data_IF_005098152416
#
_entry.id   IF_005098152416
#
_cell.length_a   1.000
_cell.length_b   1.000
_cell.length_c   1.000
_cell.angle_alpha   90.00
_cell.angle_beta   90.00
_cell.angle_gamma   90.00
#
_symmetry.space_group_name_H-M   'P 1'
#
loop_
_entity.id
_entity.type
_entity.pdbx_description
1 polymer ?
#
# COMPACT_ATOMS: atom_id res chain seq x y z
N UNK A 1 -8.96 8.53 -12.85
CA UNK A 1 -10.18 9.34 -13.22
C UNK A 1 -11.70 8.40 -12.92
N UNK A 2 -12.14 9.00 -13.35
CA UNK A 2 -13.79 7.77 -13.30
C UNK A 2 -13.63 6.96 -14.16
N UNK A 3 -13.09 7.20 -15.35
CA UNK A 3 -13.06 5.83 -16.54
C UNK A 3 -11.95 4.33 -15.82
N UNK A 4 -10.88 5.03 -14.71
CA UNK A 4 -10.29 4.03 -14.10
C UNK A 4 -10.56 3.44 -13.25
N UNK A 5 -11.29 4.17 -12.19
CA UNK A 5 -11.85 3.40 -11.35
C UNK A 5 -13.51 2.75 -11.20
N UNK A 6 -14.00 3.33 -12.82
CA UNK A 6 -15.17 2.26 -12.59
C UNK A 6 -15.12 1.35 -13.77
N UNK A 7 -13.49 1.25 -14.58
CA UNK A 7 -13.39 0.10 -15.07
C UNK A 7 -12.87 -1.25 -13.82
N UNK A 8 -12.25 -0.54 -12.97
CA UNK A 8 -11.30 -1.57 -11.72
C UNK A 8 -12.31 -1.94 -10.99
N UNK A 9 -13.71 -0.91 -9.96
CA UNK A 9 -14.70 -1.89 -9.32
C UNK A 9 -15.82 -2.30 -10.14
N UNK A 10 -16.15 -1.60 -11.33
CA UNK A 10 -17.22 -2.13 -12.28
C UNK A 10 -17.09 -2.84 -13.37
N UNK A 11 -15.91 -3.24 -13.80
CA UNK A 11 -15.62 -3.94 -14.93
C UNK A 11 -16.12 -2.71 -16.48
N UNK A 12 -16.76 -1.48 -16.14
CA UNK A 12 -17.06 -0.63 -17.30
C UNK A 12 -16.29 0.32 -17.43
N UNK A 13 -16.30 1.16 -18.51
CA UNK A 13 -15.36 2.28 -19.08
C UNK A 13 -17.05 3.17 -19.43
N UNK A 14 -16.34 4.61 -19.47
CA UNK A 14 -16.87 5.55 -20.38
C UNK A 14 -16.93 5.39 -21.55
N UNK A 15 -18.18 6.43 -21.89
CA UNK A 15 -18.14 7.22 -23.32
C UNK A 15 -16.97 7.64 -23.51
N UNK A 16 -16.84 7.51 -25.20
CA UNK A 16 -15.48 8.70 -25.15
C UNK A 16 -16.53 9.79 -25.68
N UNK A 17 -15.51 11.09 -25.55
CA UNK A 17 -16.27 12.12 -25.57
C UNK A 17 -15.22 13.24 -26.00
N UNK A 18 -15.08 14.25 -26.75
CA UNK A 18 -13.99 15.05 -27.57
C UNK A 18 -13.74 15.93 -26.12
N UNK A 19 -14.40 15.85 -25.19
CA UNK A 19 -13.85 17.40 -23.83
C UNK A 19 -14.33 18.39 -24.23
N UNK A 20 -15.09 18.87 -25.27
CA UNK A 20 -15.62 20.04 -25.93
C UNK A 20 -16.41 20.66 -24.54
N UNK A 21 -16.39 21.74 -23.84
CA UNK A 21 -17.61 22.38 -23.32
C UNK A 21 -18.72 22.53 -23.32
N UNK A 22 -20.15 22.06 -23.05
CA UNK A 22 -21.09 22.04 -23.10
C UNK A 22 -21.77 23.34 -24.31
N UNK A 23 -21.14 24.72 -24.36
CA UNK A 23 -21.71 25.81 -25.22
C UNK A 23 -21.30 25.40 -26.20
N UNK A 24 -20.29 24.29 -26.77
CA UNK A 24 -19.80 24.34 -28.06
C UNK A 24 -20.33 23.01 -28.68
N UNK A 25 -21.50 22.32 -28.15
CA UNK A 25 -22.15 21.28 -28.87
C UNK A 25 -23.44 21.90 -29.56
N UNK A 26 -23.30 21.52 -30.65
CA UNK A 26 -24.67 22.27 -31.51
C UNK A 26 -24.94 20.74 -32.44
N UNK A 27 -26.56 21.03 -32.88
CA UNK A 27 -27.61 19.62 -33.17
C UNK A 27 -27.27 18.47 -33.12
N UNK A 28 -27.16 17.60 -34.10
CA UNK A 28 -27.01 16.12 -33.10
C UNK A 28 -25.96 15.62 -32.57
N UNK A 29 -25.24 16.59 -31.88
CA UNK A 29 -24.28 16.61 -30.97
C UNK A 29 -24.24 16.00 -29.44
N UNK A 30 -25.66 16.76 -29.61
CA UNK A 30 -26.41 16.44 -28.05
C UNK A 30 -26.45 15.33 -28.22
N UNK A 31 -27.25 14.78 -29.16
CA UNK A 31 -27.34 13.25 -28.85
C UNK A 31 -26.32 12.56 -27.64
N UNK A 32 -25.25 12.36 -28.35
CA UNK A 32 -23.96 11.90 -28.04
C UNK A 32 -23.42 12.58 -26.70
N UNK A 33 -23.51 14.01 -26.26
CA UNK A 33 -23.36 14.63 -25.53
C UNK A 33 -23.99 13.80 -24.01
N UNK A 34 -25.34 13.53 -24.49
CA UNK A 34 -26.16 13.54 -22.91
C UNK A 34 -26.24 11.71 -23.28
N UNK A 35 -25.70 11.00 -23.80
CA UNK A 35 -25.23 9.66 -23.54
C UNK A 35 -23.97 10.18 -22.79
N UNK A 36 -22.89 10.62 -23.20
CA UNK A 36 -21.76 10.51 -22.35
C UNK A 36 -22.27 10.96 -20.61
N UNK A 37 -22.84 11.96 -20.71
CA UNK A 37 -23.26 12.72 -19.38
C UNK A 37 -23.77 11.62 -19.03
N UNK A 38 -25.16 11.02 -19.38
CA UNK A 38 -25.82 10.10 -18.82
C UNK A 38 -25.02 8.14 -18.05
N UNK A 39 -23.99 8.18 -19.02
CA UNK A 39 -23.29 7.04 -18.82
C UNK A 39 -22.39 7.67 -17.66
N UNK A 40 -21.98 8.92 -17.65
CA UNK A 40 -20.88 9.25 -16.15
C UNK A 40 -21.66 9.51 -15.20
N UNK A 41 -22.87 9.90 -14.99
CA UNK A 41 -24.04 9.99 -13.80
C UNK A 41 -23.93 8.51 -13.37
N UNK A 42 -24.53 7.45 -14.23
CA UNK A 42 -24.91 5.84 -13.98
C UNK A 42 -23.65 5.43 -13.23
N UNK A 43 -22.05 5.27 -13.63
CA UNK A 43 -21.22 4.73 -13.10
C UNK A 43 -20.98 5.69 -12.09
N UNK A 44 -21.01 6.61 -11.31
CA UNK A 44 -20.86 7.67 -10.46
C UNK A 44 -21.85 6.95 -9.00
N UNK A 45 -22.93 7.32 -9.60
CA UNK A 45 -24.19 6.16 -8.82
C UNK A 45 -23.68 5.01 -8.36
N UNK A 46 -23.44 4.41 -9.57
CA UNK A 46 -22.86 2.97 -9.03
C UNK A 46 -21.63 2.74 -8.35
N UNK A 47 -20.61 3.59 -8.37
CA UNK A 47 -19.71 3.50 -7.95
C UNK A 47 -19.72 3.65 -6.15
N UNK A 48 -21.03 5.10 -6.32
CA UNK A 48 -21.05 5.31 -5.07
C UNK A 48 -21.91 3.75 -3.77
N UNK A 49 -22.80 3.56 -5.04
CA UNK A 49 -23.75 1.93 -4.25
C UNK A 49 -22.24 1.28 -4.10
N UNK A 50 -21.56 0.95 -4.53
CA UNK A 50 -20.37 0.24 -4.17
C UNK A 50 -19.80 0.66 -3.16
N UNK A 51 -19.27 1.57 -2.88
CA UNK A 51 -18.43 1.66 -1.34
C UNK A 51 -19.12 1.76 -0.69
N UNK A 52 -20.30 2.40 -0.20
CA UNK A 52 -21.15 3.16 0.16
C UNK A 52 -21.56 2.26 1.61
N UNK A 53 -21.22 0.57 1.69
CA UNK A 53 -21.25 -0.14 2.99
C UNK A 53 -19.88 0.20 3.93
N UNK A 54 -18.95 0.45 3.05
CA UNK A 54 -18.07 0.43 3.75
C UNK A 54 -17.80 1.81 4.37
N UNK A 55 -17.97 2.78 3.58
CA UNK A 55 -18.22 4.18 4.38
C UNK A 55 -19.10 4.45 5.15
N UNK A 56 -20.14 4.07 5.30
CA UNK A 56 -21.33 3.49 6.77
C UNK A 56 -20.19 2.84 7.58
N UNK A 57 -19.87 1.65 7.68
CA UNK A 57 -19.52 1.00 8.72
C UNK A 57 -18.24 1.96 9.10
N UNK A 58 -17.38 2.89 8.27
CA UNK A 58 -16.40 3.68 8.65
C UNK A 58 -17.25 4.82 9.73
N UNK A 59 -18.29 5.62 9.05
CA UNK A 59 -18.94 6.46 9.46
C UNK A 59 -19.40 5.82 11.23
N UNK A 60 -19.79 4.81 10.92
CA UNK A 60 -19.73 4.24 12.51
C UNK A 60 -19.26 4.01 13.18
N UNK A 61 -17.81 3.63 12.84
CA UNK A 61 -16.76 3.17 13.84
C UNK A 61 -16.27 4.83 14.11
N UNK A 62 -16.23 5.30 13.29
CA UNK A 62 -15.09 6.81 13.68
C UNK A 62 -16.39 7.79 14.68
N UNK A 63 -17.66 7.69 14.55
CA UNK A 63 -18.57 8.49 14.93
C UNK A 63 -18.67 9.60 14.32
N UNK A 64 -18.55 9.77 13.29
CA UNK A 64 -18.43 11.10 12.23
C UNK A 64 -19.50 11.24 11.17
N UNK A 65 -20.32 12.19 10.75
CA UNK A 65 -21.08 12.55 9.62
C UNK A 65 -20.18 12.53 8.39
N UNK A 66 -21.35 11.52 7.58
CA UNK A 66 -20.20 11.15 6.49
C UNK A 66 -19.60 12.23 5.20
N UNK A 67 -20.68 13.56 5.51
CA UNK A 67 -19.81 14.84 4.62
C UNK A 67 -18.13 15.12 5.39
N UNK A 68 -18.23 15.13 6.72
CA UNK A 68 -16.70 15.41 6.91
C UNK A 68 -15.88 14.59 6.70
N UNK A 69 -16.00 13.02 7.32
CA UNK A 69 -15.60 11.72 7.23
C UNK A 69 -15.11 11.66 5.46
N UNK A 70 -15.61 12.06 4.74
CA UNK A 70 -15.57 11.81 3.37
C UNK A 70 -14.23 12.65 2.52
N UNK A 71 -13.85 13.79 3.63
CA UNK A 71 -12.82 15.05 2.96
C UNK A 71 -11.99 15.15 4.37
N UNK A 72 -12.15 14.14 5.50
CA UNK A 72 -11.27 13.93 5.98
C UNK A 72 -10.23 13.21 5.53
N UNK A 73 -8.65 13.89 6.49
CA UNK A 73 -7.82 12.72 5.96
C UNK A 73 -7.71 11.63 7.00
N UNK A 74 -7.04 10.35 6.94
CA UNK A 74 -6.57 9.38 8.06
C UNK A 74 -6.38 9.70 8.96
N UNK A 75 -4.99 10.92 9.18
CA UNK A 75 -5.16 11.49 10.50
C UNK A 75 -6.28 11.85 11.05
N UNK A 76 -6.86 12.34 10.82
CA UNK A 76 -7.84 12.90 11.09
C UNK A 76 -9.30 11.73 11.85
N UNK A 77 -9.13 11.11 10.47
CA UNK A 77 -10.20 9.77 11.40
C UNK A 77 -9.07 9.41 12.33
N UNK A 78 -8.13 9.00 12.42
CA UNK A 78 -7.87 8.53 13.71
C UNK A 78 -7.81 9.41 14.81
N UNK A 79 -7.57 10.47 14.87
CA UNK A 79 -7.81 11.45 15.90
C UNK A 79 -9.11 11.46 16.55
N UNK A 80 -10.06 11.60 15.45
CA UNK A 80 -10.63 11.45 15.97
C UNK A 80 -12.04 9.89 16.61
N UNK A 81 -11.64 8.80 15.80
CA UNK A 81 -11.57 7.83 16.56
C UNK A 81 -10.91 7.72 18.43
N UNK A 82 -9.67 8.08 18.59
CA UNK A 82 -9.36 8.07 19.96
C UNK A 82 -10.09 9.23 20.58
N UNK A 83 -10.43 10.39 20.38
CA UNK A 83 -11.09 11.22 20.95
C UNK A 83 -12.72 11.15 21.59
N UNK A 84 -13.52 10.19 20.65
CA UNK A 84 -14.82 9.13 20.78
C UNK A 84 -14.59 8.25 21.60
N UNK A 85 -13.31 7.61 21.81
CA UNK A 85 -13.30 6.86 22.97
C UNK A 85 -12.51 6.74 24.12
N UNK A 86 -12.13 8.10 24.49
CA UNK A 86 -10.86 8.38 25.27
C UNK A 86 -11.33 7.99 26.61
N UNK A 87 -12.77 8.08 26.73
CA UNK A 87 -13.65 8.03 28.20
C UNK A 87 -13.58 6.95 28.90
N UNK A 88 -13.68 5.93 28.02
CA UNK A 88 -13.66 4.05 28.43
C UNK A 88 -11.90 3.87 29.10
N UNK A 89 -11.32 4.42 28.65
CA UNK A 89 -9.89 4.71 29.18
C UNK A 89 -9.18 5.58 30.27
N UNK A 90 -10.53 6.82 30.78
CA UNK A 90 -9.99 7.95 31.40
C UNK A 90 -9.03 8.01 30.91
N UNK A 91 -9.13 8.71 29.53
CA UNK A 91 -7.96 9.81 29.03
C UNK A 91 -8.74 11.10 29.12
N UNK A 92 -7.53 11.86 29.16
CA UNK A 92 -7.97 13.35 28.78
C UNK A 92 -7.39 13.64 27.78
N UNK A 93 -8.40 14.49 26.63
CA UNK A 93 -7.63 14.77 25.02
C UNK A 93 -6.74 15.70 25.29
N UNK A 94 -5.57 15.54 24.55
CA UNK A 94 -4.93 16.73 24.60
C UNK A 94 -4.93 17.62 23.59
N UNK A 95 -4.23 18.96 24.35
CA UNK A 95 -4.35 20.07 23.18
C UNK A 95 -4.03 20.19 22.13
N UNK A 96 -4.77 20.68 21.20
CA UNK A 96 -4.73 20.62 19.72
C UNK A 96 -3.22 21.51 19.44
N UNK A 97 -2.11 21.30 18.54
CA UNK A 97 -0.96 21.94 18.40
C UNK A 97 -1.23 23.42 17.88
N UNK A 98 -0.68 24.01 18.29
CA UNK A 98 -0.84 25.32 17.56
C UNK A 98 0.19 25.48 16.31
N UNK A 99 -0.06 26.65 15.66
CA UNK A 99 0.53 27.16 13.71
C UNK A 99 2.37 27.02 14.51
N UNK A 100 2.93 27.58 15.56
CA UNK A 100 4.19 27.37 15.42
C UNK A 100 4.98 26.06 16.03
N UNK A 101 4.12 25.50 16.84
CA UNK A 101 4.39 23.81 17.56
C UNK A 101 3.99 23.15 16.31
N UNK A 102 3.40 23.15 15.26
CA UNK A 102 3.94 22.78 13.74
C UNK A 102 4.63 22.89 13.06
N UNK A 103 5.06 24.50 13.08
CA UNK A 103 6.34 25.08 12.18
C UNK A 103 7.43 24.37 12.96
N UNK A 104 7.78 23.80 14.32
CA UNK A 104 8.59 23.39 14.72
C UNK A 104 9.04 22.00 14.49
N UNK A 105 7.55 21.34 14.51
CA UNK A 105 7.52 19.93 14.72
C UNK A 105 7.79 19.59 13.06
N UNK A 106 7.57 20.22 11.59
CA UNK A 106 8.19 20.08 10.45
C UNK A 106 9.19 20.12 10.29
N UNK A 107 10.31 20.79 11.19
CA UNK A 107 11.71 20.91 11.42
C UNK A 107 12.44 20.15 11.65
N UNK A 108 11.79 18.97 12.25
CA UNK A 108 12.39 18.13 12.87
C UNK A 108 12.96 17.34 11.97
N UNK A 109 14.00 16.37 12.17
CA UNK A 109 14.64 15.42 11.37
C UNK A 109 14.30 14.27 11.07
N UNK A 110 14.17 13.57 9.74
CA UNK A 110 13.75 12.58 9.40
C UNK A 110 14.10 11.59 10.21
N UNK A 111 13.60 10.48 10.47
CA UNK A 111 14.26 9.21 10.62
C UNK A 111 14.00 8.05 9.95
N UNK A 112 15.06 7.02 9.74
CA UNK A 112 14.97 5.99 8.94
C UNK A 112 13.88 5.30 8.97
N UNK A 113 13.75 5.02 7.77
CA UNK A 113 12.28 4.16 7.49
C UNK A 113 12.28 2.90 7.60
N UNK A 114 11.61 2.21 6.39
CA UNK A 114 10.99 0.94 6.23
C UNK A 114 12.74 -0.24 5.82
N UNK A 115 12.62 -1.33 6.14
CA UNK A 115 13.79 -1.96 5.93
C UNK A 115 13.42 -2.67 4.15
N UNK A 116 14.17 -2.57 3.66
CA UNK A 116 13.86 -3.36 2.37
C UNK A 116 15.55 -4.27 1.75
N UNK A 117 14.91 -5.72 2.36
CA UNK A 117 15.54 -6.47 1.66
C UNK A 117 16.26 -6.33 0.21
N UNK A 118 17.55 -6.10 -0.17
CA UNK A 118 18.04 -6.26 -1.57
C UNK A 118 17.48 -7.55 -2.43
N UNK A 119 16.81 -7.29 -3.44
CA UNK A 119 15.95 -8.55 -4.13
C UNK A 119 17.31 -9.17 -4.34
N UNK A 120 17.59 -10.54 -4.56
CA UNK A 120 17.96 -11.09 -5.78
C UNK A 120 17.48 -11.50 -7.07
N UNK A 121 17.73 -10.66 -8.32
CA UNK A 121 17.40 -11.21 -9.66
C UNK A 121 17.25 -12.18 -9.78
N UNK A 122 15.65 -12.57 -10.29
CA UNK A 122 15.96 -13.95 -11.12
C UNK A 122 14.43 -14.21 -11.34
N UNK A 123 14.63 -15.95 -11.93
CA UNK A 123 13.36 -16.64 -12.62
C UNK A 123 12.96 -17.59 -11.53
N UNK A 124 12.22 -17.85 -10.49
CA UNK A 124 12.13 -18.87 -9.55
C UNK A 124 10.96 -19.67 -9.34
N UNK A 125 11.01 -20.70 -9.30
CA UNK A 125 9.67 -21.83 -8.76
C UNK A 125 9.50 -21.97 -7.35
N UNK A 126 8.16 -21.89 -7.18
CA UNK A 126 7.76 -22.48 -5.34
C UNK A 126 8.01 -21.14 -4.57
N UNK A 127 7.34 -20.09 -5.04
CA UNK A 127 7.69 -19.46 -4.20
C UNK A 127 6.46 -19.31 -2.98
N UNK A 128 7.33 -18.79 -1.53
CA UNK A 128 6.02 -18.45 -0.56
C UNK A 128 6.34 -16.99 -0.05
N UNK A 129 5.16 -16.47 0.08
CA UNK A 129 5.00 -14.92 0.27
C UNK A 129 4.50 -15.54 1.78
N UNK A 130 4.75 -14.48 3.39
CA UNK A 130 4.84 -14.37 4.09
C UNK A 130 4.89 -12.64 4.74
N UNK A 131 3.18 -12.66 5.41
CA UNK A 131 3.42 -10.86 5.34
C UNK A 131 3.07 -10.55 6.72
N UNK A 132 3.46 -9.65 7.54
CA UNK A 132 3.18 -9.07 9.16
C UNK A 132 1.59 -8.45 8.91
N UNK A 133 0.90 -8.88 9.69
CA UNK A 133 -0.40 -8.48 10.10
C UNK A 133 -0.41 -7.04 10.63
N UNK A 134 -0.61 -6.24 10.10
CA UNK A 134 -0.81 -4.90 10.68
C UNK A 134 0.64 -4.44 11.47
N UNK A 135 1.61 -4.75 10.68
CA UNK A 135 3.33 -4.59 11.61
C UNK A 135 3.48 -3.54 12.08
N UNK A 136 3.13 -2.14 11.90
CA UNK A 136 3.69 -0.84 12.81
C UNK A 136 2.66 -0.98 13.63
N UNK A 137 1.54 -1.37 13.58
CA UNK A 137 0.27 -1.11 14.73
C UNK A 137 0.87 -2.41 15.63
N UNK A 138 1.08 -3.12 15.58
CA UNK A 138 1.31 -4.74 16.47
C UNK A 138 2.70 -4.86 16.83
N UNK A 139 4.01 -3.72 16.65
CA UNK A 139 5.13 -2.91 16.98
C UNK A 139 4.64 -2.12 18.44
N UNK A 140 3.76 -0.89 17.88
CA UNK A 140 3.28 -0.03 18.87
C UNK A 140 2.99 -0.80 19.96
N UNK A 141 2.12 -1.55 19.58
CA UNK A 141 1.24 -2.31 21.09
C UNK A 141 2.15 -3.26 21.78
N UNK A 142 2.82 -4.35 20.98
CA UNK A 142 4.07 -5.09 21.98
C UNK A 142 5.36 -4.65 22.54
N UNK A 143 5.45 -3.57 22.06
CA UNK A 143 6.49 -2.38 22.56
C UNK A 143 6.03 -1.14 23.50
N UNK A 144 5.37 -1.02 23.89
CA UNK A 144 4.24 0.00 24.38
C UNK A 144 4.67 1.48 24.03
N UNK A 145 4.95 1.31 22.46
CA UNK A 145 5.16 2.75 21.87
C UNK A 145 4.22 3.53 21.85
N UNK A 146 4.22 4.91 22.86
CA UNK A 146 3.91 6.19 22.83
C UNK A 146 4.23 7.67 23.17
N UNK A 147 3.51 8.53 23.27
CA UNK A 147 3.78 9.99 24.22
C UNK A 147 3.81 9.54 25.46
N UNK A 148 3.18 8.57 26.15
CA UNK A 148 2.69 8.84 27.71
C UNK A 148 3.92 7.73 28.11
N UNK A 149 4.69 6.42 27.32
CA UNK A 149 5.43 5.62 27.52
C UNK A 149 7.06 6.64 26.98
N UNK A 150 7.25 7.59 26.04
CA UNK A 150 9.13 7.94 25.98
C UNK A 150 8.87 8.58 27.25
N UNK A 151 10.21 8.40 27.30
CA UNK A 151 11.14 9.41 28.32
C UNK A 151 12.74 9.48 27.09
N UNK A 152 13.71 10.48 27.74
CA UNK A 152 14.75 11.23 27.19
C UNK A 152 16.04 10.28 28.32
N UNK A 153 15.30 10.00 29.17
CA UNK A 153 16.28 9.34 30.36
C UNK A 153 15.84 8.36 30.60
N UNK A 154 16.51 7.21 31.19
CA UNK A 154 16.76 5.92 31.05
C UNK A 154 16.42 5.46 32.44
N UNK A 155 15.19 4.49 32.57
CA UNK A 155 14.42 4.36 33.41
C UNK A 155 14.29 3.12 33.51
N UNK A 156 13.78 2.88 35.59
CA UNK A 156 14.05 1.19 35.56
C UNK A 156 13.10 0.53 34.75
N UNK A 157 13.38 -0.72 34.30
CA UNK A 157 12.69 -1.23 33.38
C UNK A 157 12.20 -0.85 32.37
N UNK A 158 12.61 0.16 31.60
CA UNK A 158 12.71 1.08 30.41
C UNK A 158 12.86 -0.28 29.75
N UNK A 159 11.98 -0.22 28.14
CA UNK A 159 12.96 -0.51 26.59
C UNK A 159 13.98 0.57 26.30
N UNK A 160 15.38 -0.17 25.60
CA UNK A 160 15.84 1.03 25.30
C UNK A 160 15.54 0.60 23.76
N UNK A 161 15.39 1.57 23.21
CA UNK A 161 15.65 1.46 21.45
C UNK A 161 16.70 2.46 20.59
N UNK A 162 17.17 1.81 19.84
CA UNK A 162 18.65 2.84 19.14
C UNK A 162 17.75 3.53 17.62
N UNK A 163 17.80 4.54 18.41
CA UNK A 163 17.29 5.34 16.89
C UNK A 163 18.09 5.80 15.65
N UNK A 164 19.88 5.41 15.69
CA UNK A 164 20.90 5.40 15.14
C UNK A 164 21.44 6.73 15.53
N UNK A 165 20.77 8.01 15.79
CA UNK A 165 21.66 9.26 16.56
C UNK A 165 21.44 9.57 17.67
N UNK A 166 20.17 9.01 18.33
CA UNK A 166 19.63 9.16 19.82
C UNK A 166 19.23 7.98 20.30
N UNK A 167 18.68 7.87 21.25
CA UNK A 167 18.50 6.76 21.80
C UNK A 167 17.28 7.19 22.61
N UNK A 168 15.66 6.77 22.51
CA UNK A 168 14.96 6.78 23.38
C UNK A 168 14.38 5.41 24.47
N UNK A 169 13.73 5.77 25.37
CA UNK A 169 13.19 4.97 26.29
C UNK A 169 11.88 4.79 27.01
N UNK A 170 11.52 3.26 26.99
CA UNK A 170 10.22 3.78 26.66
C UNK A 170 9.52 2.80 27.70
N UNK A 171 8.75 3.19 28.80
CA UNK A 171 7.75 2.37 29.79
C UNK A 171 7.50 1.22 29.41
N UNK A 172 7.53 -0.08 29.61
CA UNK A 172 6.31 -0.92 29.29
C UNK A 172 5.47 -1.02 30.71
N UNK A 173 4.73 0.00 30.77
CA UNK A 173 3.28 0.35 31.20
C UNK A 173 2.29 0.20 30.54
N UNK A 174 0.63 -0.20 30.46
CA UNK A 174 0.09 0.16 29.84
C UNK A 174 -0.35 1.31 29.52
N UNK A 175 -0.51 2.07 28.57
CA UNK A 175 -1.34 3.13 28.12
C UNK A 175 -2.15 3.74 27.14
N UNK A 176 -3.04 4.60 27.12
CA UNK A 176 -4.11 4.59 26.37
C UNK A 176 -3.85 5.04 24.47
N UNK A 177 -2.58 4.98 24.16
CA UNK A 177 -2.81 4.86 22.97
C UNK A 177 -2.30 3.71 21.72
N UNK A 178 -2.09 2.63 22.83
CA UNK A 178 -1.33 0.93 22.54
C UNK A 178 -2.21 0.56 22.83
N UNK A 179 -3.44 0.90 24.21
CA UNK A 179 -4.44 0.17 24.73
C UNK A 179 -5.39 -0.08 23.43
N UNK A 180 -5.67 1.52 23.09
CA UNK A 180 -6.88 1.31 21.95
C UNK A 180 -6.22 0.92 20.54
N UNK A 181 -5.31 0.70 20.27
CA UNK A 181 -4.85 0.59 19.13
C UNK A 181 -4.44 -1.31 18.97
N UNK A 182 -4.80 -1.77 19.95
CA UNK A 182 -4.68 -3.33 20.71
C UNK A 182 -6.28 -3.55 20.16
N UNK A 183 -7.30 -2.99 20.67
CA UNK A 183 -8.40 -3.05 20.25
C UNK A 183 -9.11 -3.28 19.29
N UNK A 184 -8.32 -2.10 18.64
CA UNK A 184 -8.55 -1.88 16.96
C UNK A 184 -8.28 -3.08 16.06
N UNK A 185 -6.57 -4.03 16.64
CA UNK A 185 -6.36 -5.00 16.42
C UNK A 185 -6.99 -6.22 16.26
N UNK A 186 -7.55 -6.52 17.23
CA UNK A 186 -8.44 -7.35 18.21
C UNK A 186 -9.83 -7.70 17.19
N UNK A 187 -10.63 -6.04 16.85
CA UNK A 187 -12.02 -6.17 15.94
C UNK A 187 -11.55 -6.13 14.77
N UNK A 188 -10.64 -5.89 14.41
CA UNK A 188 -9.98 -6.23 12.55
C UNK A 188 -9.49 -8.04 12.71
N UNK A 189 -9.26 -8.78 13.51
CA UNK A 189 -8.81 -10.07 13.42
C UNK A 189 -10.79 -10.94 13.71
N UNK A 190 -11.00 -10.41 14.48
CA UNK A 190 -12.83 -11.01 14.86
C UNK A 190 -13.15 -10.57 13.51
N UNK A 191 -13.65 -9.75 12.79
CA UNK A 191 -14.22 -9.54 11.81
C UNK A 191 -13.83 -10.07 10.31
N UNK A 192 -12.39 -10.17 10.27
CA UNK A 192 -11.40 -10.91 9.57
C UNK A 192 -12.36 -12.65 9.31
N UNK A 193 -12.11 -12.97 10.75
CA UNK A 193 -12.75 -14.27 10.73
C UNK A 193 -14.27 -14.73 10.34
N UNK A 194 -14.98 -13.26 10.93
CA UNK A 194 -16.45 -13.43 10.79
C UNK A 194 -16.71 -13.60 9.12
N UNK A 195 -15.96 -12.65 8.31
CA UNK A 195 -15.85 -12.86 7.06
C UNK A 195 -15.24 -14.06 6.03
N UNK A 196 -14.47 -14.60 6.76
CA UNK A 196 -14.11 -16.11 6.33
C UNK A 196 -15.21 -16.96 6.21
N UNK A 197 -15.83 -17.02 7.32
CA UNK A 197 -17.13 -17.81 7.43
C UNK A 197 -17.70 -17.76 6.85
N UNK A 198 -18.48 -16.20 6.93
CA UNK A 198 -19.92 -15.97 6.24
C UNK A 198 -19.98 -15.50 5.09
N UNK A 199 -18.98 -14.93 4.38
CA UNK A 199 -18.56 -14.09 2.90
C UNK A 199 -19.54 -12.79 3.05
N UNK A 200 -19.77 -12.29 3.94
CA UNK A 200 -21.15 -11.25 4.13
C UNK A 200 -20.35 -9.80 4.24
N UNK A 201 -20.80 -9.15 3.29
CA UNK A 201 -20.35 -7.75 2.99
C UNK A 201 -19.72 -6.62 4.12
N UNK A 202 -20.80 -7.30 5.25
CA UNK A 202 -20.60 -6.23 6.49
C UNK A 202 -19.52 -6.35 7.20
N UNK A 203 -19.45 -7.61 7.33
CA UNK A 203 -18.08 -8.09 8.17
C UNK A 203 -16.91 -8.19 7.21
N UNK A 204 -16.89 -7.75 6.10
CA UNK A 204 -15.54 -7.48 5.32
C UNK A 204 -15.65 -5.72 5.56
N UNK A 205 -16.35 -4.99 5.47
CA UNK A 205 -16.17 -4.15 5.41
C UNK A 205 -15.84 -3.42 6.97
N UNK A 206 -16.18 -3.74 7.97
CA UNK A 206 -15.51 -3.79 9.20
C UNK A 206 -14.35 -4.16 9.24
N UNK A 207 -13.73 -5.13 8.56
CA UNK A 207 -12.25 -5.38 8.79
C UNK A 207 -11.53 -4.31 8.16
N UNK A 208 -12.09 -3.88 6.64
CA UNK A 208 -11.52 -2.98 6.10
C UNK A 208 -11.25 -1.55 7.14
N UNK A 209 -12.34 -1.06 7.49
CA UNK A 209 -12.45 0.01 7.43
C UNK A 209 -11.63 -0.03 9.49
N UNK A 210 -11.27 -1.41 10.31
CA UNK A 210 -10.31 -1.38 11.12
C UNK A 210 -8.82 -1.71 10.56
N UNK A 211 -9.25 -2.42 9.61
CA UNK A 211 -7.66 -2.08 8.60
C UNK A 211 -7.11 -0.78 8.46
N UNK A 212 -8.04 -0.14 7.88
CA UNK A 212 -6.96 1.50 7.72
C UNK A 212 -7.05 2.29 8.74
N UNK A 213 -7.68 2.05 9.87
CA UNK A 213 -7.45 2.87 11.09
C UNK A 213 -5.65 2.33 11.89
N UNK A 214 -6.18 0.82 11.82
CA UNK A 214 -4.24 0.01 12.42
C UNK A 214 -3.37 0.90 11.90
N UNK A 215 -3.27 0.76 10.30
CA UNK A 215 -2.24 1.15 8.80
C UNK A 215 -2.12 2.71 9.18
N UNK A 216 -3.07 3.41 9.61
CA UNK A 216 -3.02 4.79 9.50
C UNK A 216 -2.49 5.43 11.14
N UNK A 217 -2.61 4.32 12.02
CA UNK A 217 -1.86 5.33 13.45
C UNK A 217 -1.08 5.07 13.59
N UNK A 218 0.30 4.51 12.87
CA UNK A 218 1.46 4.51 13.21
C UNK A 218 1.83 6.11 12.02
N UNK A 219 1.69 6.02 11.17
CA UNK A 219 1.34 7.41 10.17
C UNK A 219 1.09 8.88 11.24
N UNK A 220 -0.04 8.54 11.88
CA UNK A 220 -0.60 9.42 13.20
C UNK A 220 0.60 10.43 13.93
N UNK A 221 1.23 9.12 14.56
CA UNK A 221 2.20 9.34 15.67
C UNK A 221 3.15 10.20 14.90
N UNK A 222 3.54 10.21 14.02
CA UNK A 222 4.61 10.74 13.13
C UNK A 222 4.28 12.25 12.22
N UNK A 223 2.53 12.47 12.53
CA UNK A 223 1.93 13.59 12.03
C UNK A 223 2.41 14.88 13.02
N UNK A 224 3.20 16.16 12.29
CA UNK A 224 3.22 17.27 12.80
C UNK A 224 2.03 17.68 13.60
N UNK A 225 0.84 18.06 12.64
CA UNK A 225 -0.85 18.38 13.21
C UNK A 225 -1.26 17.26 14.00
N UNK A 226 -0.76 16.27 14.58
CA UNK A 226 -1.69 15.02 15.94
C UNK A 226 -1.62 15.60 16.78
N UNK A 227 -2.46 15.81 18.00
CA UNK A 227 -2.18 16.26 19.26
C UNK A 227 -1.34 14.81 20.34
N UNK A 228 -1.56 13.61 19.74
CA UNK A 228 -0.59 12.47 20.05
C UNK A 228 0.61 12.24 19.27
N UNK A 229 1.05 13.63 19.05
CA UNK A 229 2.38 14.12 18.39
C UNK A 229 3.60 12.93 19.30
N UNK A 230 4.36 12.27 19.00
CA UNK A 230 5.64 11.82 19.54
C UNK A 230 6.49 10.90 18.71
N UNK A 231 7.84 11.53 17.83
CA UNK A 231 8.08 11.59 16.73
C UNK A 231 9.25 10.12 17.54
N UNK A 232 9.62 10.20 18.57
CA UNK A 232 10.79 9.10 18.73
C UNK A 232 9.68 7.56 18.73
N UNK A 233 8.71 8.02 19.22
CA UNK A 233 7.67 6.76 19.65
C UNK A 233 7.67 6.73 17.71
N UNK A 234 7.24 7.12 16.97
CA UNK A 234 7.27 6.67 15.45
C UNK A 234 9.15 6.25 14.63
N UNK A 235 9.56 6.64 15.23
CA UNK A 235 11.39 6.20 14.65
C UNK A 235 11.55 5.18 15.65
N UNK A 236 10.93 4.91 16.60
CA UNK A 236 11.04 3.53 17.90
C UNK A 236 10.81 2.51 16.92
N UNK A 237 9.63 3.07 16.60
CA UNK A 237 8.38 1.61 16.05
C UNK A 237 8.98 1.07 14.41
N UNK A 238 9.47 2.20 13.84
CA UNK A 238 10.36 2.11 12.33
C UNK A 238 11.75 1.24 12.67
N UNK A 239 12.19 0.93 14.02
CA UNK A 239 13.41 0.46 14.28
C UNK A 239 13.17 -0.88 14.33
N UNK A 240 12.01 -1.04 14.85
CA UNK A 240 11.66 -2.50 16.13
C UNK A 240 11.44 -3.14 14.99
N UNK A 241 10.54 -2.73 13.90
CA UNK A 241 9.84 -3.65 13.04
C UNK A 241 11.26 -3.77 12.04
N UNK A 242 12.38 -2.43 11.63
CA UNK A 242 13.09 -3.07 11.17
C UNK A 242 14.01 -4.43 11.34
N UNK A 243 14.10 -4.65 12.93
CA UNK A 243 14.82 -5.55 13.88
C UNK A 243 13.79 -6.48 13.66
N UNK A 244 12.49 -7.37 13.99
CA UNK A 244 11.80 -7.91 13.56
C UNK A 244 11.29 -8.57 12.27
N UNK A 245 11.84 -7.81 11.07
CA UNK A 245 11.57 -8.42 9.88
C UNK A 245 13.18 -9.48 9.41
N UNK A 246 13.96 -8.21 10.30
CA UNK A 246 15.16 -9.19 10.13
C UNK A 246 15.85 -10.12 11.00
N UNK A 247 14.76 -10.49 11.86
CA UNK A 247 14.99 -11.78 12.81
C UNK A 247 14.36 -12.63 12.16
N UNK A 248 13.27 -12.46 11.27
CA UNK A 248 12.31 -13.01 10.88
C UNK A 248 13.08 -13.65 9.44
N UNK A 249 13.71 -12.83 8.94
CA UNK A 249 14.77 -13.85 7.66
C UNK A 249 15.71 -14.57 7.98
N UNK A 250 16.62 -14.33 9.05
CA UNK A 250 17.71 -14.78 9.69
C UNK A 250 17.02 -15.73 10.53
N UNK A 251 15.93 -16.07 11.23
CA UNK A 251 15.07 -17.73 11.18
C UNK A 251 14.78 -17.95 9.92
N UNK A 252 13.83 -17.90 8.83
CA UNK A 252 13.86 -18.87 7.82
C UNK A 252 15.33 -19.27 6.96
N UNK A 253 15.92 -18.40 6.92
CA UNK A 253 17.39 -18.81 6.61
C UNK A 253 17.96 -19.82 7.10
N UNK A 254 18.20 -20.28 8.25
CA UNK A 254 18.97 -20.70 9.39
C UNK A 254 17.88 -22.26 9.35
N UNK A 255 16.52 -22.42 8.91
CA UNK A 255 15.50 -23.19 8.81
C UNK A 255 16.04 -24.00 7.32
N UNK A 256 16.90 -23.58 6.56
CA UNK A 256 17.51 -23.78 5.48
C UNK A 256 16.69 -23.53 4.46
N UNK A 257 16.04 -22.43 4.69
CA UNK A 257 15.13 -21.75 3.11
C UNK A 257 15.66 -20.86 2.89
N UNK A 258 15.64 -20.41 1.40
CA UNK A 258 16.36 -19.33 0.56
C UNK A 258 15.49 -18.10 0.49
N UNK A 259 15.71 -16.98 1.02
CA UNK A 259 14.97 -15.81 1.07
C UNK A 259 15.54 -15.12 -0.27
N UNK A 260 14.66 -14.57 -1.27
CA UNK A 260 14.92 -13.98 -2.19
C UNK A 260 14.56 -12.50 -2.03
N UNK A 261 13.38 -11.90 -1.36
CA UNK A 261 12.62 -10.40 -1.25
C UNK A 261 12.32 -10.63 0.02
N UNK A 262 12.24 -9.15 0.72
CA UNK A 262 11.59 -8.87 1.56
C UNK A 262 11.78 -6.74 1.78
N UNK A 263 10.31 -6.63 2.11
CA UNK A 263 10.02 -5.95 1.59
C UNK A 263 8.73 -4.97 2.98
N UNK A 264 9.40 -4.29 3.90
CA UNK A 264 8.66 -3.14 5.03
C UNK A 264 8.10 -4.49 5.71
N UNK A 265 7.16 -5.20 5.42
CA UNK A 265 6.85 -6.09 6.26
C UNK A 265 6.15 -7.72 5.71
N UNK A 266 6.40 -7.40 4.27
CA UNK A 266 6.70 -8.94 3.27
C UNK A 266 8.22 -9.70 3.35
N UNK A 267 7.85 -11.02 3.64
CA UNK A 267 9.30 -12.02 2.87
C UNK A 267 9.24 -12.55 2.37
N UNK A 268 9.25 -13.24 1.16
CA UNK A 268 9.39 -13.88 -0.11
C UNK A 268 10.86 -15.11 0.06
N UNK A 269 10.23 -16.13 -0.01
CA UNK A 269 11.47 -17.34 -0.07
C UNK A 269 11.18 -18.71 -0.81
N UNK A 270 12.03 -19.22 -1.30
CA UNK A 270 11.70 -20.40 -1.68
C UNK A 270 11.33 -21.71 -1.23
N UNK A 271 10.42 -22.57 -1.70
CA UNK A 271 9.75 -23.74 -0.80
C UNK A 271 11.48 -24.68 -1.01
N UNK A 272 12.13 -25.00 -2.14
CA UNK A 272 13.07 -25.60 -2.23
C UNK A 272 12.65 -27.53 -2.39
N UNK A 273 11.56 -27.82 -2.80
CA UNK A 273 11.23 -29.44 -2.63
C UNK A 273 10.23 -29.58 -1.47
N UNK A 274 10.52 -28.81 -0.62
CA UNK A 274 9.92 -28.21 1.16
C UNK A 274 8.69 -29.03 0.46
N UNK A 275 7.23 -29.46 1.29
CA UNK A 275 5.81 -29.71 1.62
C UNK A 275 5.39 -28.20 2.10
N UNK A 276 4.40 -27.80 1.57
CA UNK A 276 3.52 -26.70 2.11
C UNK A 276 3.00 -26.94 4.11
N UNK A 277 3.55 -28.39 4.31
CA UNK A 277 3.08 -28.19 5.50
C UNK A 277 4.29 -27.93 6.48
N UNK A 278 5.13 -28.39 5.65
CA UNK A 278 6.80 -27.77 6.60
C UNK A 278 6.78 -26.47 6.79
N UNK A 279 6.06 -25.69 5.48
CA UNK A 279 6.06 -24.26 5.43
C UNK A 279 5.07 -23.74 6.61
N UNK A 280 3.76 -24.39 6.75
CA UNK A 280 3.24 -23.99 8.00
C UNK A 280 3.87 -24.19 9.51
N UNK A 281 4.46 -25.34 9.08
CA UNK A 281 5.48 -25.35 10.89
C UNK A 281 6.44 -24.52 10.52
N UNK A 282 6.65 -24.03 9.54
CA UNK A 282 7.90 -22.82 9.87
C UNK A 282 6.99 -21.46 10.64
N UNK A 283 6.05 -21.05 10.14
CA UNK A 283 4.81 -20.57 10.22
C UNK A 283 5.22 -20.02 11.58
N UNK A 284 4.33 -21.63 12.18
CA UNK A 284 4.17 -21.55 13.71
C UNK A 284 4.89 -21.62 14.54
N UNK A 285 6.22 -21.86 13.71
CA UNK A 285 7.72 -21.58 15.01
C UNK A 285 7.69 -20.49 15.10
N UNK A 286 7.35 -19.59 13.75
CA UNK A 286 8.24 -18.11 13.44
C UNK A 286 7.00 -17.09 14.85
N UNK A 287 5.92 -17.49 14.99
CA UNK A 287 4.65 -16.84 16.01
C UNK A 287 5.11 -17.00 16.95
N UNK A 288 5.40 -18.22 17.68
CA UNK A 288 5.73 -18.48 18.58
C UNK A 288 6.77 -17.81 19.18
N UNK A 289 7.62 -17.15 18.65
CA UNK A 289 8.93 -16.20 18.72
C UNK A 289 8.69 -14.62 18.84
N UNK A 290 7.46 -14.08 18.19
CA UNK A 290 7.23 -12.59 17.78
C UNK A 290 6.52 -12.48 19.48
N UNK A 291 6.84 -11.17 19.07
CA UNK A 291 6.64 -10.82 20.84
C UNK A 291 5.27 -10.28 20.73
N UNK A 292 4.81 -10.36 22.05
CA UNK A 292 3.24 -9.46 22.18
C UNK A 292 2.36 -10.17 21.54
N UNK A 293 1.68 -9.17 20.41
CA UNK A 293 0.22 -9.31 19.57
C UNK A 293 1.17 -9.93 18.04
N UNK A 294 2.21 -9.82 17.83
CA UNK A 294 3.05 -9.78 16.38
C UNK A 294 2.66 -10.69 15.88
N UNK A 295 2.30 -11.44 14.53
CA UNK A 295 1.37 -12.25 13.96
C UNK A 295 2.18 -11.99 12.13
N UNK A 296 2.61 -13.17 11.98
CA UNK A 296 3.06 -13.67 10.30
C UNK A 296 1.75 -14.34 9.68
N UNK A 297 1.66 -13.99 8.35
CA UNK A 297 0.46 -14.75 7.76
C UNK A 297 1.23 -15.15 6.38
N UNK A 298 0.39 -16.39 6.40
CA UNK A 298 0.96 -16.78 4.70
C UNK A 298 0.05 -15.99 3.92
N UNK A 299 0.38 -15.16 3.27
CA UNK A 299 -0.30 -14.46 1.82
C UNK A 299 -0.38 -15.51 0.83
N UNK A 300 0.56 -16.20 0.29
CA UNK A 300 0.34 -17.43 -0.72
C UNK A 300 1.35 -18.52 -1.35
N UNK A 301 1.42 -18.97 -1.47
CA UNK A 301 2.11 -20.27 -2.64
C UNK A 301 1.96 -19.97 -3.85
N UNK A 302 3.04 -19.22 -4.38
CA UNK A 302 3.29 -19.14 -5.78
C UNK A 302 3.45 -19.89 -6.95
N UNK A 303 2.84 -20.62 -8.01
CA UNK A 303 4.33 -21.12 -9.02
C UNK A 303 5.01 -20.80 -9.25
N UNK A 304 5.46 -19.43 -9.91
CA UNK A 304 7.17 -18.83 -9.87
C UNK A 304 6.70 -17.05 -10.00
N UNK A 305 7.83 -16.61 -9.77
CA UNK A 305 8.12 -15.70 -9.47
C UNK A 305 9.34 -14.90 -9.94
N UNK A 306 9.15 -13.59 -10.67
CA UNK A 306 10.40 -13.31 -11.11
C UNK A 306 10.87 -11.57 -10.44
N UNK A 307 12.06 -11.60 -10.09
CA UNK A 307 12.97 -10.43 -9.82
C UNK A 307 14.03 -9.79 -10.64
N UNK A 308 13.51 -8.25 -10.94
CA UNK A 308 14.38 -8.01 -11.94
C UNK A 308 15.56 -7.12 -11.66
N UNK A 309 16.64 -6.85 -12.58
CA UNK A 309 17.60 -5.73 -12.79
C UNK A 309 17.01 -4.36 -12.13
N UNK A 310 17.88 -3.38 -12.16
CA UNK A 310 17.89 -1.77 -11.97
C UNK A 310 18.37 -1.71 -13.48
N UNK A 311 17.94 -0.67 -14.31
CA UNK A 311 18.59 -0.33 -15.29
C UNK A 311 19.96 -0.11 -15.75
N UNK A 312 20.42 0.39 -14.17
CA UNK A 312 21.83 0.79 -14.01
C UNK A 312 22.04 -0.09 -13.19
N UNK A 313 23.34 -1.13 -13.27
CA UNK A 313 24.42 -2.27 -12.33
C UNK A 313 22.94 -3.54 -12.00
N UNK A 314 23.77 -4.48 -11.62
CA UNK A 314 23.57 -5.39 -11.28
C UNK A 314 22.41 -6.06 -9.96
N UNK A 315 22.44 -4.86 -9.76
CA UNK A 315 21.86 -5.19 -7.90
C UNK A 315 19.97 -5.38 -8.90
N UNK A 316 19.06 -6.03 -7.65
CA UNK A 316 17.62 -5.91 -7.63
C UNK A 316 17.32 -4.92 -7.91
N UNK A 317 16.16 -4.51 -8.68
CA UNK A 317 15.15 -3.44 -8.76
C UNK A 317 14.49 -3.96 -7.56
N UNK A 318 14.37 -2.71 -5.86
CA UNK A 318 13.34 -2.39 -5.04
C UNK A 318 12.26 -2.83 -5.53
N UNK A 319 11.50 -3.34 -5.05
CA UNK A 319 9.23 -2.88 -5.05
C UNK A 319 9.29 -3.08 -6.58
N UNK A 320 10.03 -4.05 -7.19
CA UNK A 320 9.99 -4.16 -8.81
C UNK A 320 9.88 -5.74 -9.24
N UNK A 321 8.44 -6.56 -8.83
CA UNK A 321 8.65 -8.10 -8.77
C UNK A 321 6.79 -8.53 -9.86
N UNK A 322 6.90 -9.54 -10.23
CA UNK A 322 5.73 -10.36 -10.32
C UNK A 322 6.07 -11.70 -10.45
N UNK A 323 4.87 -12.33 -9.86
CA UNK A 323 4.41 -14.02 -9.47
C UNK A 323 3.41 -14.22 -10.57
N UNK A 324 3.22 -15.43 -10.42
CA UNK A 324 1.92 -16.19 -10.60
C UNK A 324 1.58 -17.24 -9.39
N UNK A 325 0.07 -17.03 -9.19
CA UNK A 325 -0.54 -17.64 -8.41
C UNK A 325 -0.76 -19.38 -8.95
N UNK A 326 -0.84 -19.81 -8.05
CA UNK A 326 -1.28 -21.54 -8.42
C UNK A 326 -2.57 -22.00 -9.07
N UNK A 327 -3.39 -20.58 -8.93
CA UNK A 327 -4.75 -20.28 -9.48
C UNK A 327 -4.62 -19.72 -11.25
N UNK A 328 -3.20 -19.46 -11.36
CA UNK A 328 -2.78 -18.57 -12.77
C UNK A 328 -2.94 -17.31 -12.41
N UNK A 329 -3.15 -16.81 -11.80
CA UNK A 329 -3.52 -15.10 -11.72
C UNK A 329 -2.18 -14.45 -11.46
N UNK A 330 -1.68 -13.41 -11.99
CA UNK A 330 -0.70 -12.93 -11.87
C UNK A 330 -1.19 -10.99 -11.46
N UNK A 331 0.18 -11.38 -10.37
CA UNK A 331 0.53 -10.57 -8.90
C UNK A 331 1.51 -9.44 -9.67
N UNK A 332 1.32 -8.27 -10.39
CA UNK A 332 2.69 -7.12 -10.66
C UNK A 332 2.82 -6.19 -9.33
N UNK A 333 3.96 -5.82 -9.33
CA UNK A 333 4.49 -4.91 -8.42
C UNK A 333 5.68 -3.80 -9.19
N UNK A 334 5.25 -2.64 -9.29
CA UNK A 334 6.35 -2.10 -9.58
C UNK A 334 7.10 -2.31 -10.82
N UNK A 335 6.28 -2.85 -11.84
CA UNK A 335 6.59 -2.70 -13.32
C UNK A 335 5.78 -1.77 -13.95
N UNK A 336 6.36 -1.65 -15.37
CA UNK A 336 6.07 -0.09 -16.21
C UNK A 336 4.23 -0.14 -16.67
N UNK A 337 3.71 -1.40 -16.39
CA UNK A 337 2.28 -1.99 -16.78
C UNK A 337 0.87 -1.53 -15.70
N UNK A 338 1.52 -0.77 -14.74
CA UNK A 338 0.67 -0.13 -13.68
C UNK A 338 0.97 0.96 -13.61
N UNK A 339 1.76 1.53 -14.41
CA UNK A 339 2.43 2.72 -14.32
C UNK A 339 0.99 3.70 -15.66
N UNK A 340 0.65 5.05 -15.53
CA UNK A 340 0.06 5.52 -16.22
C UNK A 340 1.01 6.89 -17.10
N UNK A 341 2.40 7.01 -17.07
CA UNK A 341 3.48 7.14 -17.90
C UNK A 341 3.79 6.15 -18.63
N UNK A 342 3.43 5.25 -19.32
CA UNK A 342 3.74 4.51 -20.63
C UNK A 342 2.63 4.09 -21.43
N UNK A 343 2.88 3.92 -22.63
CA UNK A 343 1.94 3.92 -23.34
C UNK A 343 1.37 2.79 -23.36
N UNK A 344 -0.40 2.27 -24.08
CA UNK A 344 -0.89 1.54 -24.04
C UNK A 344 -0.40 0.34 -24.94
N UNK A 345 0.58 0.13 -25.44
CA UNK A 345 1.48 -1.23 -26.14
C UNK A 345 2.05 -1.47 -25.53
N UNK A 346 2.90 -1.21 -24.70
CA UNK A 346 4.28 -0.86 -23.88
C UNK A 346 3.61 -1.78 -22.44
N UNK A 347 2.61 -1.12 -22.04
CA UNK A 347 2.02 -1.89 -20.93
C UNK A 347 1.32 -3.14 -21.51
N UNK A 348 0.90 -3.51 -22.68
CA UNK A 348 0.02 -4.80 -23.15
C UNK A 348 1.36 -5.82 -23.35
N UNK A 349 2.42 -5.15 -23.68
CA UNK A 349 3.49 -5.89 -24.62
C UNK A 349 4.34 -6.52 -23.18
N UNK A 350 4.07 -5.63 -22.23
CA UNK A 350 5.06 -6.34 -20.77
C UNK A 350 4.23 -6.96 -20.14
N UNK A 351 2.83 -6.94 -19.91
CA UNK A 351 2.36 -8.19 -19.42
C UNK A 351 1.73 -9.20 -20.37
N UNK A 352 1.88 -9.62 -21.44
CA UNK A 352 1.82 -10.41 -22.26
C UNK A 352 3.09 -11.36 -21.98
N UNK A 353 4.52 -10.53 -22.28
CA UNK A 353 5.66 -11.09 -21.99
C UNK A 353 5.98 -12.10 -20.44
N UNK A 354 5.47 -11.17 -19.08
CA UNK A 354 5.49 -11.68 -18.02
C UNK A 354 4.47 -12.74 -17.76
N UNK A 355 3.23 -12.66 -18.35
CA UNK A 355 2.35 -14.14 -18.88
C UNK A 355 2.85 -15.16 -19.18
N UNK A 356 3.57 -15.27 -20.55
CA UNK A 356 4.63 -16.01 -21.05
C UNK A 356 5.39 -16.85 -20.14
N UNK A 357 6.10 -15.60 -19.24
CA UNK A 357 7.63 -16.47 -18.55
C UNK A 357 6.83 -16.96 -17.50
N UNK A 358 5.92 -16.07 -16.65
CA UNK A 358 5.88 -16.83 -15.37
C UNK A 358 5.05 -18.13 -15.31
N UNK A 359 3.65 -18.37 -16.34
CA UNK A 359 2.64 -19.08 -16.10
C UNK A 359 2.77 -20.51 -17.46
N UNK A 360 3.43 -19.97 -18.57
CA UNK A 360 3.78 -20.88 -19.72
C UNK A 360 5.39 -21.46 -19.43
N UNK A 361 6.19 -20.64 -18.65
CA UNK A 361 7.53 -20.33 -18.69
C UNK A 361 8.54 -20.85 -19.85
N UNK A 362 8.16 -19.95 -20.60
CA UNK A 362 8.64 -19.88 -22.12
C UNK A 362 9.04 -18.54 -22.67
N UNK A 363 10.69 -18.84 -22.28
CA UNK A 363 11.27 -17.41 -22.68
C UNK A 363 11.27 -17.22 -24.44
N UNK A 364 11.11 -18.26 -25.13
CA UNK A 364 11.19 -18.26 -26.39
C UNK A 364 10.12 -17.63 -26.73
N UNK A 365 9.34 -18.38 -26.73
CA UNK A 365 7.79 -17.32 -27.14
C UNK A 365 7.25 -15.77 -26.63
N UNK A 366 7.94 -15.95 -25.41
CA UNK A 366 8.00 -14.21 -25.15
C UNK A 366 9.53 -13.36 -25.78
N UNK A 367 10.43 -13.87 -26.16
CA UNK A 367 11.16 -12.83 -26.74
C UNK A 367 10.79 -13.04 -28.45
N UNK A 368 10.11 -13.79 -28.82
CA UNK A 368 8.85 -13.97 -30.57
C UNK A 368 8.39 -13.31 -30.32
N UNK A 369 7.27 -12.81 -29.33
CA UNK A 369 6.49 -12.11 -29.15
C UNK A 369 6.74 -10.82 -29.32
N UNK A 370 7.91 -10.28 -28.66
CA UNK A 370 8.28 -9.04 -28.21
C UNK A 370 8.74 -8.74 -29.71
N UNK A 371 9.79 -9.38 -30.58
CA UNK A 371 10.42 -9.13 -31.78
C UNK A 371 9.32 -9.00 -32.90
N UNK A 372 8.35 -9.63 -32.76
CA UNK A 372 6.80 -9.47 -33.66
C UNK A 372 6.12 -8.10 -33.35
N UNK A 373 6.17 -7.89 -32.45
CA UNK A 373 5.79 -6.08 -32.02
C UNK A 373 6.63 -5.12 -32.14
N UNK A 374 7.88 -5.59 -32.32
CA UNK A 374 9.45 -4.16 -32.64
C UNK A 374 9.05 -3.95 -34.10
N UNK A 375 8.59 -5.40 -34.85
CA UNK A 375 8.65 -5.33 -36.20
C UNK A 375 7.13 -4.83 -36.38
N UNK A 376 6.20 -5.56 -36.09
CA UNK A 376 5.01 -4.10 -36.23
C UNK A 376 5.14 -2.67 -35.92
N UNK A 377 5.89 -2.30 -35.08
CA UNK A 377 6.24 -0.92 -34.79
C UNK A 377 7.22 -0.14 -35.59
N UNK A 378 8.15 -0.83 -36.61
CA UNK A 378 8.95 -0.22 -37.29
C UNK A 378 7.98 -0.43 -38.50
N UNK A 379 7.22 -1.37 -38.92
CA UNK A 379 6.08 -1.36 -40.09
C UNK A 379 5.04 -0.39 -39.98
N UNK A 380 4.78 0.94 -39.06
CA UNK A 380 4.06 1.21 -38.72
C UNK A 380 2.68 0.81 -38.85
N UNK A 381 2.53 -0.47 -38.79
CA UNK A 381 1.22 -1.53 -38.74
C UNK A 381 0.77 -1.71 -36.87
N UNK A 382 1.08 -0.51 -35.86
CA UNK A 382 0.26 -0.14 -34.80
C UNK A 382 -0.49 0.76 -34.17
N UNK A 383 -1.73 0.81 -33.83
CA UNK A 383 -2.51 1.81 -33.98
C UNK A 383 -1.88 2.73 -33.40
N UNK A 384 -2.33 4.20 -33.49
CA UNK A 384 -1.34 5.26 -33.19
C UNK A 384 -2.17 5.73 -31.62
N UNK A 385 -3.13 5.26 -31.85
CA UNK A 385 -3.92 5.57 -30.33
C UNK A 385 -3.35 4.48 -29.04
N UNK A 386 -2.21 3.71 -29.70
CA UNK A 386 -1.88 2.95 -28.36
C UNK A 386 -0.48 3.25 -28.07
N UNK A 387 -0.06 4.09 -28.79
CA UNK A 387 1.59 4.91 -28.65
C UNK A 387 1.43 6.26 -27.77
N UNK A 388 0.29 7.00 -27.85
CA UNK A 388 -0.01 7.88 -27.01
C UNK A 388 -0.13 7.71 -25.59
N UNK A 389 0.67 8.83 -25.12
CA UNK A 389 0.99 8.96 -23.73
C UNK A 389 0.27 10.46 -23.25
N UNK A 390 -0.64 9.94 -22.31
CA UNK A 390 -1.42 11.53 -22.07
C UNK A 390 -0.93 11.87 -20.34
N UNK A 391 -0.69 13.13 -20.23
CA UNK A 391 -0.04 13.63 -19.11
C UNK A 391 -0.61 14.98 -18.76
N UNK A 392 -1.44 14.93 -17.86
CA UNK A 392 -2.01 16.57 -17.28
C UNK A 392 -0.91 17.62 -16.87
N UNK A 393 -1.03 18.50 -17.25
CA UNK A 393 -0.13 19.56 -16.35
C UNK A 393 -0.88 20.00 -15.44
N UNK A 394 -0.20 19.66 -14.27
CA UNK A 394 -0.80 20.15 -12.58
C UNK A 394 -0.58 21.47 -12.22
N UNK A 395 0.08 22.38 -13.28
CA UNK A 395 0.18 24.05 -12.91
C UNK A 395 0.72 24.48 -14.24
N UNK A 396 0.66 25.68 -14.23
CA UNK A 396 1.05 26.24 -15.27
C UNK A 396 2.52 26.12 -15.80
N UNK A 397 2.86 26.46 -17.27
CA UNK A 397 4.27 26.03 -17.74
C UNK A 397 5.18 26.70 -17.74
N UNK A 398 5.00 27.95 -16.90
CA UNK A 398 6.05 28.82 -16.87
C UNK A 398 6.46 28.38 -15.18
N UNK A 399 5.95 27.76 -14.38
CA UNK A 399 6.23 27.12 -12.91
C UNK A 399 7.05 25.74 -12.84
N UNK A 400 7.23 25.28 -13.91
CA UNK A 400 7.68 24.41 -13.97
C UNK A 400 9.20 24.49 -14.16
N UNK A 401 10.01 24.04 -13.04
CA UNK A 401 11.19 24.11 -12.67
C UNK A 401 12.38 23.27 -13.82
N UNK A 402 11.78 21.81 -14.23
CA UNK A 402 12.17 20.70 -15.15
C UNK A 402 11.40 20.57 -16.64
N UNK A 403 12.10 20.78 -17.66
CA UNK A 403 11.34 20.81 -19.30
C UNK A 403 11.47 19.30 -19.15
N UNK A 404 10.04 18.32 -18.52
CA UNK A 404 9.59 17.28 -19.46
C UNK A 404 8.81 17.23 -20.61
N UNK A 405 9.20 16.31 -20.64
CA UNK A 405 8.61 16.08 -22.11
C UNK A 405 6.96 16.39 -22.65
N UNK A 406 6.05 16.58 -21.87
CA UNK A 406 4.71 16.83 -22.05
C UNK A 406 4.82 18.44 -21.76
N UNK A 407 5.91 18.93 -20.81
CA UNK A 407 5.95 20.53 -20.30
C UNK A 407 6.28 21.18 -21.91
N UNK A 408 7.37 20.38 -22.79
CA UNK A 408 8.21 20.78 -24.13
C UNK A 408 6.96 21.10 -25.11
N UNK A 409 6.10 19.61 -25.08
CA UNK A 409 4.98 19.99 -26.09
C UNK A 409 4.25 20.87 -25.54
N UNK A 410 3.48 20.78 -24.60
CA UNK A 410 2.45 22.25 -24.17
C UNK A 410 2.94 23.27 -24.41
N UNK A 411 4.66 23.76 -24.30
CA UNK A 411 5.02 25.18 -24.50
C UNK A 411 5.01 25.36 -26.16
N UNK A 412 4.84 24.23 -27.03
CA UNK A 412 5.32 24.48 -28.32
C UNK A 412 3.78 24.32 -28.84
N UNK A 413 2.66 24.30 -28.21
CA UNK A 413 0.93 24.16 -29.06
C UNK A 413 0.43 25.77 -28.40
N UNK A 414 1.54 26.41 -27.82
CA UNK A 414 1.29 28.01 -27.31
C UNK A 414 1.77 28.55 -28.24
#
# INVERSE_FOLDING_TARGET
GLNDVSYELLGEKKEEWQHRHSSKVHGKEWDEYFKYNLKDSDLTLRLAEKIWPDMLEFVRIIQEPLFDLSRDTMATSVENYLIHNMDRFNEIVEKRPIRDEIGSRRGEEKYEGAFVFQPIPGLYDDVVFFDFTSMYASVIVSYHLSKANFSEEKQKGSLKVDLGRDKAYFSQSPSFFPEMLSEIIEKRKKYKKEYALKKDNLSKARSNAFKLLANASYGYQGFFGARYYCLPAAAATAALARTEIKKTIDFIEKKGYKVVYGDTDSIAFLRDGKSKKEVLELLEGINKELPGIMELDLEGFFKRGIWVTKRTGDFGAKKKYALVGEDGKVKIRGFETVRRDWCLLARETQNKVLELILDEGNEEKAVLYLKNVIKKLKERKVDLKKLIIKTQLKKPIEDYKSISPHVSIASKMR
#
